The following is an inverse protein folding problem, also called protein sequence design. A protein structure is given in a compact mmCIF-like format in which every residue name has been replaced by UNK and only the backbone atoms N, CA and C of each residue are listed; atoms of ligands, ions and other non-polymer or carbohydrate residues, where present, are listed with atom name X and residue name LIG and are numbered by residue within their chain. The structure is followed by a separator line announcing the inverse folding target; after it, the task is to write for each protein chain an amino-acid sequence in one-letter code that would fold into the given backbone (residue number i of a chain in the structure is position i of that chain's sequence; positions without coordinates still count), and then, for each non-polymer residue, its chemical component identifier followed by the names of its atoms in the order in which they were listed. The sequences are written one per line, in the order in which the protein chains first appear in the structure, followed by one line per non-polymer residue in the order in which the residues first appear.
data_IF_094996688906
#
_entry.id   IF_094996688906
#
_cell.length_a   1.000
_cell.length_b   1.000
_cell.length_c   1.000
_cell.angle_alpha   90.00
_cell.angle_beta   90.00
_cell.angle_gamma   90.00
#
_symmetry.space_group_name_H-M   'P 1'
#
loop_
_entity.id
_entity.type
_entity.pdbx_description
1 polymer ?
#
# COMPACT_ATOMS: atom_id res chain seq x y z
N UNK A 1 -4.27 -30.98 -8.07
CA UNK A 1 -3.29 -30.49 -7.84
C UNK A 1 -2.76 -30.43 -6.04
N UNK A 2 -2.09 -30.66 -5.43
CA UNK A 2 -1.58 -31.39 -4.02
C UNK A 2 -1.46 -29.94 -3.13
N UNK A 3 -1.82 -29.42 -2.31
CA UNK A 3 -1.22 -28.77 -1.15
C UNK A 3 0.39 -28.73 -0.92
N UNK A 4 0.90 -29.96 -0.89
CA UNK A 4 1.94 -29.96 -0.96
C UNK A 4 2.84 -28.93 -1.84
N UNK A 5 1.88 -29.19 -3.13
CA UNK A 5 2.83 -28.74 -4.46
C UNK A 5 2.09 -27.18 -4.47
N UNK A 6 1.34 -26.96 -4.04
CA UNK A 6 0.81 -25.33 -3.94
C UNK A 6 2.27 -24.78 -2.81
N UNK A 7 2.24 -25.03 -1.62
CA UNK A 7 2.94 -24.50 -0.32
C UNK A 7 4.66 -25.06 -0.92
N UNK A 8 5.20 -25.78 -1.67
CA UNK A 8 6.22 -25.55 -2.55
C UNK A 8 6.55 -24.44 -3.65
N UNK A 9 6.02 -24.39 -4.32
CA UNK A 9 5.86 -23.34 -5.44
C UNK A 9 5.39 -21.44 -4.73
N UNK A 10 5.24 -21.68 -3.71
CA UNK A 10 5.05 -20.48 -2.74
C UNK A 10 6.14 -20.02 -2.75
N UNK A 11 6.68 -21.31 -1.72
CA UNK A 11 8.57 -21.25 -1.35
C UNK A 11 9.41 -20.82 -2.49
N UNK A 12 9.41 -21.00 -3.25
CA UNK A 12 9.79 -21.04 -4.51
C UNK A 12 9.99 -19.44 -5.01
N UNK A 13 8.25 -19.16 -5.56
CA UNK A 13 7.84 -17.74 -5.47
C UNK A 13 8.78 -16.63 -4.50
N UNK A 14 8.76 -17.14 -3.43
CA UNK A 14 8.97 -16.11 -1.88
C UNK A 14 10.60 -15.99 -2.28
N UNK A 15 11.16 -16.88 -2.33
CA UNK A 15 12.40 -16.68 -2.11
C UNK A 15 13.36 -16.59 -3.57
N UNK A 16 12.99 -16.21 -4.24
CA UNK A 16 12.96 -15.95 -5.63
C UNK A 16 12.89 -14.33 -5.91
N UNK A 17 11.54 -14.49 -5.59
CA UNK A 17 11.37 -12.41 -5.50
C UNK A 17 12.09 -11.78 -3.97
N UNK A 18 12.40 -12.75 -2.75
CA UNK A 18 13.52 -12.40 -1.95
C UNK A 18 14.17 -11.73 -2.50
N UNK A 19 15.38 -12.30 -3.06
CA UNK A 19 16.57 -12.95 -3.78
C UNK A 19 16.90 -11.72 -4.86
N UNK A 20 15.66 -11.19 -5.91
CA UNK A 20 15.78 -10.06 -6.98
C UNK A 20 15.22 -8.69 -5.88
N UNK A 21 14.36 -8.54 -4.61
CA UNK A 21 14.32 -7.57 -3.82
C UNK A 21 15.63 -6.97 -3.35
N UNK A 22 16.24 -8.24 -2.38
CA UNK A 22 17.70 -7.68 -2.27
C UNK A 22 18.81 -7.45 -3.02
N UNK A 23 18.86 -7.57 -4.33
CA UNK A 23 19.49 -7.31 -5.11
C UNK A 23 19.34 -5.83 -6.03
N UNK A 24 18.06 -5.43 -6.03
CA UNK A 24 17.48 -4.06 -6.30
C UNK A 24 17.89 -3.38 -5.01
N UNK A 25 17.59 -3.53 -3.45
CA UNK A 25 17.83 -2.67 -2.88
C UNK A 25 19.21 -2.63 -3.02
N UNK A 26 20.28 -3.06 -2.92
CA UNK A 26 21.50 -2.03 -3.14
C UNK A 26 22.09 -1.48 -4.39
N UNK A 27 20.99 -1.38 -5.64
CA UNK A 27 21.37 -0.55 -6.60
C UNK A 27 19.99 0.49 -7.07
N UNK A 28 19.02 0.24 -5.85
CA UNK A 28 17.93 1.28 -6.61
C UNK A 28 17.50 1.79 -5.11
N UNK A 29 17.17 3.29 -5.31
CA UNK A 29 16.39 3.93 -4.34
C UNK A 29 15.09 2.83 -4.22
N UNK A 30 14.62 3.16 -2.63
CA UNK A 30 14.26 2.35 -2.74
C UNK A 30 12.78 3.17 -1.35
N UNK A 31 11.92 2.84 -0.95
CA UNK A 31 10.77 3.02 -0.15
C UNK A 31 10.40 1.71 0.95
N UNK A 32 10.17 1.65 1.92
CA UNK A 32 9.60 0.81 2.35
C UNK A 32 8.46 0.91 3.06
N UNK A 33 7.53 0.12 2.82
CA UNK A 33 5.74 0.16 3.23
C UNK A 33 5.52 -0.43 4.25
N UNK A 34 4.61 -0.29 5.57
CA UNK A 34 4.41 -1.17 6.17
C UNK A 34 2.90 -1.09 7.01
N UNK A 35 1.88 -2.16 7.65
CA UNK A 35 0.69 -1.82 8.09
C UNK A 35 0.83 -3.03 9.22
N UNK A 36 -0.04 -3.21 9.76
CA UNK A 36 -0.74 -4.11 10.84
C UNK A 36 -2.18 -4.60 10.01
N UNK A 37 -1.57 -5.90 10.20
CA UNK A 37 -2.79 -7.21 9.18
C UNK A 37 -3.35 -7.75 10.55
N UNK A 38 -4.54 -7.54 10.22
CA UNK A 38 -5.45 -8.18 11.15
C UNK A 38 -6.58 -8.91 10.82
N UNK A 39 -6.51 -10.38 10.71
CA UNK A 39 -7.23 -11.53 10.60
C UNK A 39 -7.90 -12.23 11.03
N UNK A 40 -9.35 -12.26 11.24
CA UNK A 40 -10.31 -12.73 12.28
C UNK A 40 -10.21 -14.05 11.13
N UNK A 41 -9.65 -15.25 11.60
CA UNK A 41 -10.07 -16.24 11.45
C UNK A 41 -11.57 -17.17 12.12
N UNK A 42 -12.50 -17.07 11.34
CA UNK A 42 -13.71 -17.69 12.03
C UNK A 42 -13.77 -19.36 11.47
N UNK A 43 -14.82 -19.95 12.60
CA UNK A 43 -14.54 -21.33 12.13
C UNK A 43 -16.61 -21.53 11.98
N UNK A 44 -17.35 -21.83 11.46
CA UNK A 44 -18.60 -22.01 11.46
C UNK A 44 -19.21 -23.19 12.62
N UNK A 45 -18.37 -24.08 12.92
CA UNK A 45 -18.16 -25.22 13.96
C UNK A 45 -17.03 -24.81 14.82
N UNK A 46 -17.67 -24.17 16.35
CA UNK A 46 -16.41 -24.56 17.42
C UNK A 46 -16.45 -25.50 18.01
N UNK A 47 -14.90 -26.23 17.84
CA UNK A 47 -14.87 -27.53 18.45
C UNK A 47 -13.79 -27.05 19.50
N UNK A 48 -13.26 -28.26 20.16
CA UNK A 48 -11.95 -27.61 21.12
C UNK A 48 -10.75 -27.63 20.52
N UNK A 49 -10.87 -28.13 19.42
CA UNK A 49 -9.35 -28.21 18.50
C UNK A 49 -10.06 -26.79 17.26
N UNK A 50 -10.96 -26.95 17.07
CA UNK A 50 -11.32 -25.85 15.88
C UNK A 50 -11.92 -24.41 16.43
N UNK A 51 -11.19 -23.70 16.93
CA UNK A 51 -11.69 -22.79 17.25
C UNK A 51 -11.60 -21.45 16.52
N UNK A 52 -12.54 -20.34 16.90
CA UNK A 52 -12.27 -18.99 15.74
C UNK A 52 -11.31 -18.50 16.36
N UNK A 53 -9.99 -17.67 15.86
CA UNK A 53 -8.73 -16.97 16.45
C UNK A 53 -8.61 -15.54 15.57
N UNK A 54 -7.90 -14.51 16.30
CA UNK A 54 -7.54 -13.98 15.58
C UNK A 54 -5.96 -13.60 15.37
N UNK A 55 -5.61 -13.27 14.26
CA UNK A 55 -4.13 -13.41 13.30
C UNK A 55 -3.72 -11.97 13.24
N UNK A 56 -3.51 -11.84 14.50
CA UNK A 56 -2.61 -10.51 13.91
C UNK A 56 -1.16 -10.74 13.35
N UNK A 57 -0.56 -9.63 12.40
CA UNK A 57 0.52 -9.86 11.54
C UNK A 57 0.96 -8.37 11.23
N UNK A 58 1.66 -8.30 10.33
CA UNK A 58 2.29 -6.90 9.16
C UNK A 58 2.23 -7.17 8.09
N UNK A 59 1.95 -6.05 7.38
CA UNK A 59 2.36 -6.63 6.02
C UNK A 59 3.10 -5.61 5.62
N UNK A 60 4.24 -5.97 4.95
CA UNK A 60 5.46 -5.02 4.07
C UNK A 60 5.50 -4.52 2.55
N UNK A 61 5.67 -3.54 2.41
CA UNK A 61 6.03 -3.94 0.42
C UNK A 61 7.20 -2.58 0.47
N UNK A 62 7.85 -3.51 -0.83
CA UNK A 62 9.08 -2.40 -1.06
C UNK A 62 8.68 -1.86 -2.24
N UNK A 63 9.15 -0.70 -2.88
CA UNK A 63 8.64 0.01 -4.15
C UNK A 63 10.37 0.45 -4.34
N UNK A 64 10.78 0.05 -5.65
CA UNK A 64 11.74 0.32 -6.32
C UNK A 64 11.73 1.48 -7.15
N UNK A 65 12.15 2.87 -6.69
CA UNK A 65 11.95 3.90 -7.80
C UNK A 65 12.63 3.35 -9.14
N UNK A 66 12.03 3.73 -10.42
CA UNK A 66 12.71 3.91 -11.49
C UNK A 66 14.18 4.30 -11.60
N UNK A 67 14.81 3.82 -12.27
CA UNK A 67 16.66 4.58 -12.36
C UNK A 67 16.75 5.90 -12.78
N UNK A 68 15.61 6.33 -13.45
CA UNK A 68 15.23 7.82 -14.27
C UNK A 68 14.56 8.91 -13.25
N UNK A 69 14.30 8.34 -12.13
CA UNK A 69 13.60 9.06 -11.38
C UNK A 69 14.64 9.78 -10.55
N UNK A 70 15.27 10.61 -10.54
CA UNK A 70 16.44 11.34 -9.59
C UNK A 70 15.63 12.87 -9.74
N UNK A 71 14.63 13.35 -8.98
CA UNK A 71 14.61 14.83 -8.51
C UNK A 71 15.07 14.73 -7.40
N UNK A 72 16.66 14.62 -6.83
CA UNK A 72 17.08 15.22 -6.22
C UNK A 72 17.09 16.91 -7.21
N UNK A 73 16.35 17.34 -7.30
CA UNK A 73 16.02 18.53 -7.18
C UNK A 73 16.86 19.79 -5.90
N UNK A 74 17.82 19.55 -6.71
CA UNK A 74 18.80 20.56 -5.78
C UNK A 74 18.12 22.14 -6.00
N UNK A 75 17.49 22.67 -5.45
CA UNK A 75 16.99 23.73 -5.49
C UNK A 75 16.50 24.81 -4.55
N UNK A 76 17.37 25.71 -4.37
CA UNK A 76 16.92 27.27 -3.34
C UNK A 76 15.68 27.44 -3.88
N UNK A 77 15.02 26.70 -4.97
CA UNK A 77 13.92 26.80 -5.42
C UNK A 77 12.71 26.77 -4.35
N UNK A 78 11.38 27.01 -4.08
CA UNK A 78 10.60 26.83 -3.78
C UNK A 78 10.27 25.98 -4.17
N UNK A 79 9.53 24.87 -3.07
CA UNK A 79 8.86 23.77 -3.41
C UNK A 79 7.22 24.04 -4.22
N UNK A 80 6.88 24.30 -5.18
CA UNK A 80 5.61 25.21 -5.98
C UNK A 80 4.50 24.30 -5.37
N UNK A 81 3.72 24.53 -5.02
CA UNK A 81 2.28 23.69 -4.51
C UNK A 81 1.39 24.18 -5.47
N UNK A 82 1.26 25.07 -6.24
CA UNK A 82 0.35 25.20 -7.00
C UNK A 82 -0.39 24.51 -7.83
N UNK A 83 0.81 23.48 -9.00
CA UNK A 83 0.64 22.02 -9.18
C UNK A 83 -0.29 21.25 -8.39
N UNK A 84 -0.26 20.95 -7.17
CA UNK A 84 -0.54 19.86 -6.38
C UNK A 84 -2.01 20.73 -5.47
N UNK A 85 -1.87 21.93 -5.50
CA UNK A 85 -2.79 22.57 -4.95
C UNK A 85 -4.27 22.67 -5.77
N UNK A 86 -3.77 22.94 -7.43
CA UNK A 86 -4.90 23.77 -7.98
C UNK A 86 -5.29 22.76 -9.53
N UNK A 87 -4.31 21.70 -9.18
CA UNK A 87 -3.95 20.36 -10.56
C UNK A 87 -3.34 20.80 -11.20
N UNK A 88 -3.62 19.96 -12.63
CA UNK A 88 -3.42 20.14 -14.18
C UNK A 88 -4.53 20.02 -14.67
N UNK A 89 -4.81 21.21 -14.77
CA UNK A 89 -6.51 21.46 -15.58
C UNK A 89 -6.73 20.00 -16.76
N UNK A 90 -5.80 19.77 -17.75
CA UNK A 90 -5.89 18.55 -19.03
C UNK A 90 -6.02 17.41 -18.00
N UNK A 91 -5.07 17.17 -16.96
CA UNK A 91 -4.84 15.79 -16.22
C UNK A 91 -6.06 15.32 -15.55
N UNK A 92 -6.35 16.73 -14.79
CA UNK A 92 -8.07 16.37 -13.85
C UNK A 92 -9.06 16.47 -14.99
N UNK A 93 -9.40 16.78 -16.20
CA UNK A 93 -9.89 16.54 -16.98
C UNK A 93 -9.82 15.14 -17.52
N UNK A 94 -9.01 14.79 -18.16
CA UNK A 94 -8.81 13.18 -17.89
C UNK A 94 -9.22 12.65 -16.76
N UNK A 95 -8.59 12.38 -15.84
CA UNK A 95 -9.02 12.08 -14.65
C UNK A 95 -10.56 11.90 -14.47
N UNK A 96 -11.38 12.88 -14.48
CA UNK A 96 -12.37 13.02 -14.82
C UNK A 96 -13.33 12.22 -15.47
N UNK A 97 -12.71 12.07 -16.72
CA UNK A 97 -13.23 11.15 -17.43
C UNK A 97 -12.54 9.56 -17.27
N UNK A 98 -11.92 9.65 -16.97
CA UNK A 98 -11.79 8.11 -16.73
C UNK A 98 -12.49 7.59 -15.49
N UNK A 99 -12.72 8.26 -14.46
CA UNK A 99 -13.90 8.30 -13.65
C UNK A 99 -15.07 8.16 -14.08
N UNK A 100 -15.71 8.62 -15.16
CA UNK A 100 -16.82 8.50 -15.57
C UNK A 100 -16.87 7.43 -16.73
N UNK A 101 -15.67 6.47 -17.36
CA UNK A 101 -15.57 5.41 -17.57
C UNK A 101 -15.93 4.57 -16.56
N UNK A 102 -15.25 4.52 -15.78
CA UNK A 102 -15.14 3.43 -14.68
C UNK A 102 -16.63 2.83 -13.53
N UNK A 103 -17.31 4.34 -14.03
CA UNK A 103 -18.53 4.16 -13.75
C UNK A 103 -19.15 3.86 -14.40
N UNK A 104 -19.33 3.85 -15.69
CA UNK A 104 -20.26 3.43 -16.73
C UNK A 104 -20.13 1.76 -17.27
N UNK A 105 -19.05 1.76 -16.72
CA UNK A 105 -18.57 0.10 -17.04
C UNK A 105 -19.30 -1.02 -15.47
N UNK A 106 -19.28 0.00 -14.61
CA UNK A 106 -19.34 -1.00 -13.42
C UNK A 106 -21.25 -1.07 -13.71
N UNK A 107 -22.30 -0.05 -14.15
CA UNK A 107 -23.17 -0.43 -14.80
C UNK A 107 -23.86 -1.36 -15.57
N UNK A 108 -22.84 -0.67 -16.94
CA UNK A 108 -23.12 -1.62 -18.17
C UNK A 108 -22.93 -3.11 -18.23
N UNK A 109 -21.28 -3.66 -17.27
CA UNK A 109 -21.02 -4.85 -17.42
C UNK A 109 -21.79 -5.33 -15.92
N UNK A 110 -23.31 -4.81 -14.93
CA UNK A 110 -24.35 -5.35 -14.42
C UNK A 110 -25.07 -6.40 -15.25
N UNK A 111 -25.60 -7.65 -14.94
CA UNK A 111 -26.64 -8.49 -15.43
C UNK A 111 -27.86 -7.64 -16.10
N UNK A 112 -28.03 -6.81 -15.31
CA UNK A 112 -29.44 -6.12 -15.36
C UNK A 112 -29.21 -5.23 -16.39
N UNK A 113 -28.01 -4.69 -17.15
CA UNK A 113 -28.01 -3.72 -18.34
C UNK A 113 -27.22 -4.52 -19.51
N UNK A 114 -27.08 -5.61 -19.45
CA UNK A 114 -26.59 -6.83 -20.49
C UNK A 114 -27.09 -6.06 -21.92
N UNK A 115 -28.29 -6.25 -22.05
CA UNK A 115 -29.24 -6.19 -23.11
C UNK A 115 -29.00 -4.91 -23.71
N UNK A 116 -29.00 -3.38 -23.07
CA UNK A 116 -28.57 -2.45 -23.00
C UNK A 116 -27.10 -1.91 -23.68
N UNK A 117 -26.03 -3.09 -22.82
CA UNK A 117 -24.66 -2.55 -22.97
C UNK A 117 -24.45 -3.64 -24.21
N UNK A 118 -25.27 -5.06 -24.98
CA UNK A 118 -24.69 -5.19 -26.10
C UNK A 118 -25.23 -4.41 -27.05
N UNK A 119 -26.60 -3.83 -26.95
CA UNK A 119 -27.41 -2.80 -28.05
C UNK A 119 -26.47 -1.53 -28.52
N UNK A 120 -25.79 -1.23 -27.51
CA UNK A 120 -25.36 0.29 -27.89
C UNK A 120 -23.44 0.13 -27.85
N UNK A 121 -22.90 -1.41 -27.53
CA UNK A 121 -21.24 -1.15 -27.34
C UNK A 121 -20.71 -0.75 -28.26
N UNK A 122 -20.86 -0.16 -29.51
CA UNK A 122 -20.23 0.53 -30.68
C UNK A 122 -20.63 2.44 -30.15
N UNK A 123 -21.19 2.86 -29.80
CA UNK A 123 -21.81 4.35 -29.39
C UNK A 123 -20.17 4.94 -28.72
N UNK A 124 -19.68 5.79 -29.41
CA UNK A 124 -18.68 6.86 -29.03
C UNK A 124 -18.65 7.15 -27.97
N UNK A 125 -20.11 7.31 -26.85
CA UNK A 125 -20.14 7.68 -25.61
C UNK A 125 -19.64 6.72 -24.73
N UNK A 126 -19.26 5.54 -25.21
CA UNK A 126 -19.07 4.38 -24.00
C UNK A 126 -17.60 3.91 -24.88
N UNK A 127 -16.73 4.98 -25.53
CA UNK A 127 -15.93 4.82 -26.24
C UNK A 127 -14.51 4.58 -24.94
N UNK A 128 -13.76 3.94 -24.31
CA UNK A 128 -12.47 4.44 -23.07
C UNK A 128 -12.01 5.17 -23.62
N UNK A 129 -11.76 6.45 -22.26
CA UNK A 129 -11.00 7.73 -22.57
C UNK A 129 -9.63 7.18 -22.63
N UNK A 130 -8.81 7.83 -22.97
CA UNK A 130 -7.14 7.94 -23.46
C UNK A 130 -6.62 8.10 -21.45
N UNK A 131 -5.82 6.60 -21.24
CA UNK A 131 -4.89 6.69 -20.25
C UNK A 131 -3.84 8.11 -19.89
N UNK A 132 -4.51 8.60 -18.59
CA UNK A 132 -3.80 9.78 -18.12
C UNK A 132 -2.89 9.48 -16.80
N UNK A 133 -2.30 7.89 -16.98
CA UNK A 133 -1.05 7.16 -16.35
C UNK A 133 -0.89 5.92 -16.36
N UNK A 134 -0.31 5.92 -17.84
CA UNK A 134 -0.05 4.45 -18.43
C UNK A 134 1.57 4.54 -17.02
N UNK A 135 1.01 3.59 -15.83
CA UNK A 135 2.45 3.28 -15.08
C UNK A 135 3.92 2.54 -15.94
N UNK A 136 4.82 2.97 -16.04
CA UNK A 136 5.52 2.34 -16.98
C UNK A 136 5.47 0.89 -16.90
N UNK A 137 5.30 -0.15 -17.89
CA UNK A 137 4.51 -1.49 -17.63
C UNK A 137 5.71 -2.16 -18.53
N UNK A 138 6.89 -2.59 -17.45
CA UNK A 138 8.16 -3.16 -17.54
C UNK A 138 8.77 -4.04 -16.67
N UNK A 139 9.88 -4.62 -17.12
CA UNK A 139 10.82 -5.31 -16.08
C UNK A 139 11.28 -4.09 -15.13
N UNK A 140 11.28 -2.87 -15.47
CA UNK A 140 11.93 -2.24 -14.35
C UNK A 140 10.85 -1.68 -13.50
N UNK A 141 9.49 -1.54 -13.32
CA UNK A 141 8.56 -1.03 -12.22
C UNK A 141 8.04 -2.01 -11.94
N UNK A 142 8.92 -2.52 -10.98
CA UNK A 142 8.35 -4.08 -10.05
C UNK A 142 7.90 -3.86 -8.82
N UNK A 143 6.78 -4.03 -8.37
CA UNK A 143 6.09 -4.16 -7.18
C UNK A 143 6.08 -5.43 -6.52
N UNK A 144 6.69 -5.55 -4.94
CA UNK A 144 7.27 -6.60 -4.95
C UNK A 144 6.84 -6.28 -3.53
N UNK A 145 5.92 -6.95 -2.27
CA UNK A 145 4.70 -7.11 -1.27
C UNK A 145 4.92 -8.64 -0.57
N UNK A 146 5.17 -7.99 0.55
CA UNK A 146 5.98 -9.02 1.60
C UNK A 146 4.62 -9.43 2.94
N UNK A 147 4.33 -10.37 3.26
CA UNK A 147 3.65 -10.30 4.76
C UNK A 147 4.46 -11.08 5.96
N UNK A 148 4.57 -10.45 7.21
CA UNK A 148 4.96 -11.23 8.16
C UNK A 148 4.92 -9.85 9.38
N UNK A 149 4.56 -10.81 11.06
CA UNK A 149 4.85 -10.24 12.08
C UNK A 149 4.04 -9.65 12.90
N UNK A 150 3.48 -9.99 13.86
CA UNK A 150 2.39 -8.64 14.48
C UNK A 150 3.27 -7.38 15.25
N UNK A 151 2.85 -6.04 15.32
CA UNK A 151 2.86 -5.64 16.66
C UNK A 151 2.68 -4.33 16.69
N UNK A 152 1.57 -3.63 17.79
CA UNK A 152 1.12 -2.74 17.85
C UNK A 152 1.67 -1.80 19.11
N UNK A 153 3.16 -1.40 18.82
CA UNK A 153 4.20 -0.94 20.04
C UNK A 153 5.31 -0.28 19.63
N UNK A 154 5.94 0.48 20.37
CA UNK A 154 7.12 1.04 19.96
C UNK A 154 8.29 -0.43 19.91
N UNK A 155 8.16 -1.12 21.11
CA UNK A 155 9.14 -2.37 20.84
C UNK A 155 9.01 -2.98 19.26
N UNK A 156 7.50 -3.29 19.15
CA UNK A 156 6.92 -3.59 18.08
C UNK A 156 7.13 -3.48 16.90
N UNK A 157 7.36 -2.32 16.85
CA UNK A 157 7.60 -1.14 15.58
C UNK A 157 9.27 -1.38 15.22
N UNK A 158 9.84 -1.32 15.97
CA UNK A 158 10.78 -1.21 16.07
C UNK A 158 11.64 -3.15 15.76
N UNK A 159 10.90 -3.73 16.44
CA UNK A 159 11.39 -5.49 15.95
C UNK A 159 10.72 -5.65 14.43
N UNK A 160 9.62 -5.06 13.78
CA UNK A 160 9.30 -4.92 12.97
C UNK A 160 10.40 -4.70 11.53
N UNK A 161 10.78 -3.24 11.90
CA UNK A 161 12.09 -2.55 11.24
C UNK A 161 13.38 -3.68 11.53
N UNK A 162 13.51 -4.61 12.40
CA UNK A 162 14.78 -5.10 12.36
C UNK A 162 14.40 -6.18 11.62
N UNK A 163 13.04 -6.73 11.88
CA UNK A 163 13.25 -7.51 10.96
C UNK A 163 13.31 -7.89 9.54
N UNK A 164 12.71 -6.14 8.84
CA UNK A 164 12.69 -6.31 7.52
C UNK A 164 14.05 -6.01 7.00
N UNK A 165 15.07 -5.23 7.96
CA UNK A 165 16.47 -5.12 7.89
C UNK A 165 16.93 -6.80 7.52
N UNK A 166 16.80 -7.74 8.53
CA UNK A 166 16.81 -9.18 8.41
C UNK A 166 16.98 -9.69 6.93
N UNK A 167 15.23 -9.66 6.61
CA UNK A 167 14.97 -10.16 5.27
C UNK A 167 15.57 -9.41 4.49
N UNK A 168 16.08 -8.21 4.36
CA UNK A 168 16.74 -7.33 3.50
C UNK A 168 18.36 -7.37 3.23
N UNK A 169 19.12 -8.64 4.48
CA UNK A 169 20.61 -8.63 4.28
C UNK A 169 21.13 -7.58 5.31
N UNK A 170 20.69 -6.70 5.66
CA UNK A 170 20.98 -5.36 6.30
C UNK A 170 21.74 -5.55 7.77
N UNK A 171 21.60 -6.84 8.65
CA UNK A 171 21.90 -7.09 9.92
C UNK A 171 23.65 -7.50 9.80
N UNK A 172 24.35 -7.23 8.99
CA UNK A 172 25.86 -7.53 9.15
C UNK A 172 26.54 -5.82 9.36
N UNK A 173 27.29 -5.77 10.41
CA UNK A 173 28.29 -5.01 10.64
C UNK A 173 28.27 -3.82 10.19
N UNK A 174 29.13 -4.18 8.63
CA UNK A 174 29.51 -3.50 7.90
C UNK A 174 28.17 -2.58 6.88
N UNK A 175 27.19 -3.94 6.62
CA UNK A 175 25.91 -2.64 6.09
C UNK A 175 25.32 -2.00 7.07
N UNK A 176 25.37 -1.70 8.54
CA UNK A 176 24.50 -1.24 9.77
C UNK A 176 25.59 -0.20 9.40
N UNK A 177 26.85 -0.22 9.39
CA UNK A 177 27.68 1.21 9.06
C UNK A 177 27.37 1.78 8.32
N UNK A 178 26.88 1.34 6.94
CA UNK A 178 26.63 1.57 5.66
C UNK A 178 25.36 1.97 5.76
N UNK A 179 24.81 1.71 6.21
CA UNK A 179 22.69 2.33 6.24
C UNK A 179 23.08 3.33 6.67
N UNK A 180 23.93 3.36 8.73
CA UNK A 180 24.03 4.14 8.79
C UNK A 180 24.65 5.42 8.51
N UNK A 181 25.80 5.28 7.76
CA UNK A 181 26.55 6.64 7.03
C UNK A 181 26.10 7.14 5.80
N UNK A 182 25.51 5.96 4.81
CA UNK A 182 25.58 6.42 3.46
C UNK A 182 23.90 5.86 2.97
N UNK A 183 22.98 5.82 3.83
CA UNK A 183 21.48 5.59 2.94
C UNK A 183 20.35 6.73 3.78
N UNK A 184 19.46 6.97 3.20
CA UNK A 184 18.57 7.34 3.55
C UNK A 184 17.44 6.34 3.21
N UNK A 185 16.55 5.71 3.94
CA UNK A 185 15.15 4.69 3.61
C UNK A 185 14.12 5.56 3.80
N UNK A 186 12.91 5.43 2.80
CA UNK A 186 12.28 6.22 3.10
C UNK A 186 10.72 5.14 3.79
N UNK A 187 10.14 5.33 4.64
CA UNK A 187 9.56 4.64 5.65
C UNK A 187 8.10 5.18 5.36
N UNK A 188 7.24 4.38 4.77
CA UNK A 188 5.93 4.83 4.40
C UNK A 188 5.06 3.71 5.45
N UNK A 189 3.96 4.64 6.11
CA UNK A 189 3.16 3.99 6.92
C UNK A 189 2.02 5.00 7.28
N UNK A 190 0.90 4.69 7.94
CA UNK A 190 -0.51 5.05 8.41
C UNK A 190 0.34 6.35 9.53
N UNK A 191 -0.60 6.96 10.07
CA UNK A 191 -0.49 7.89 11.04
C UNK A 191 0.18 7.66 12.69
N UNK A 192 -0.32 6.64 12.87
CA UNK A 192 0.33 6.10 14.14
C UNK A 192 1.66 5.26 14.08
N UNK A 193 2.12 4.81 12.49
CA UNK A 193 3.33 3.93 12.37
C UNK A 193 4.20 5.13 11.92
N UNK A 194 4.27 6.48 11.35
CA UNK A 194 4.88 7.48 10.99
C UNK A 194 5.52 8.34 12.35
N UNK A 195 4.06 8.20 13.62
CA UNK A 195 4.49 8.42 14.95
C UNK A 195 5.02 8.15 15.88
N UNK A 196 5.17 6.81 15.61
CA UNK A 196 5.82 5.74 16.44
C UNK A 196 7.40 5.78 16.04
N UNK A 197 7.63 5.62 14.49
CA UNK A 197 9.09 5.75 14.34
C UNK A 197 9.90 7.22 14.54
N UNK A 198 8.92 8.33 14.65
CA UNK A 198 10.21 9.29 14.98
C UNK A 198 9.58 9.27 16.74
N UNK A 199 8.83 8.89 17.53
CA UNK A 199 9.09 8.53 18.85
C UNK A 199 9.86 7.72 19.14
N UNK A 200 10.54 6.52 18.14
CA UNK A 200 11.74 5.72 18.37
C UNK A 200 12.90 6.81 18.28
N UNK A 201 13.07 7.63 17.18
CA UNK A 201 14.05 8.58 17.40
C UNK A 201 14.59 9.53 18.36
N UNK A 202 13.26 9.57 18.91
CA UNK A 202 13.47 10.81 20.18
C UNK A 202 13.91 10.22 21.15
N UNK A 203 13.63 8.80 21.44
CA UNK A 203 13.73 8.13 22.56
C UNK A 203 15.34 7.53 22.29
N UNK A 204 15.83 7.30 21.06
CA UNK A 204 17.26 6.77 20.53
C UNK A 204 18.04 8.45 20.51
N UNK A 205 18.00 9.31 20.18
CA UNK A 205 18.67 10.68 20.19
C UNK A 205 19.85 10.60 20.56
N UNK A 206 20.12 10.11 21.76
CA UNK A 206 21.65 9.98 22.51
C UNK A 206 22.40 8.40 21.95
N UNK A 207 21.84 7.87 21.14
CA UNK A 207 22.62 6.48 20.99
C UNK A 207 24.11 6.89 20.32
N UNK A 208 24.89 5.83 20.87
CA UNK A 208 26.36 6.50 19.89
C UNK A 208 26.40 6.55 18.76
N UNK A 209 25.72 5.59 17.60
CA UNK A 209 25.61 5.68 16.19
C UNK A 209 24.79 6.08 15.77
N UNK A 210 24.86 6.51 14.74
CA UNK A 210 23.50 6.74 13.39
C UNK A 210 22.66 5.78 13.38
N UNK A 211 23.23 4.61 13.41
CA UNK A 211 22.14 3.13 13.01
C UNK A 211 21.33 2.79 14.15
N UNK A 212 22.05 2.90 15.17
CA UNK A 212 21.12 3.15 16.43
C UNK A 212 19.98 3.72 16.80
N UNK A 213 20.61 5.39 16.15
CA UNK A 213 19.44 6.76 16.31
C UNK A 213 18.20 6.13 15.35
N UNK A 214 18.70 5.45 14.21
CA UNK A 214 17.73 5.37 13.47
C UNK A 214 17.55 6.29 12.23
N UNK A 215 18.43 7.20 12.60
CA UNK A 215 18.84 8.49 11.87
C UNK A 215 18.92 8.52 10.24
N UNK A 216 19.22 7.33 9.67
CA UNK A 216 18.98 6.94 8.36
C UNK A 216 17.73 6.53 8.10
N UNK A 217 16.42 6.37 8.77
CA UNK A 217 15.64 6.28 8.15
C UNK A 217 14.56 7.90 7.76
N UNK A 218 13.32 7.87 7.01
CA UNK A 218 13.05 8.84 7.06
C UNK A 218 11.15 8.47 7.05
N UNK A 219 10.40 9.24 8.04
CA UNK A 219 9.44 8.56 8.54
C UNK A 219 8.63 9.28 7.69
N UNK A 220 7.73 8.95 6.47
CA UNK A 220 6.93 9.54 5.37
C UNK A 220 5.11 9.21 5.52
N UNK A 221 4.19 9.78 5.83
CA UNK A 221 2.75 9.14 6.23
C UNK A 221 2.41 8.63 4.79
N UNK A 222 1.70 7.63 4.85
CA UNK A 222 1.32 6.82 3.41
C UNK A 222 -0.35 7.79 3.38
N UNK A 223 -0.41 8.29 2.47
CA UNK A 223 -1.39 9.22 1.93
C UNK A 223 -2.13 8.34 1.04
N UNK A 224 -1.84 6.83 0.37
CA UNK A 224 -2.85 5.77 0.41
C UNK A 224 -3.47 5.35 1.44
N UNK A 225 -3.57 5.10 2.95
CA UNK A 225 -4.19 5.02 4.14
C UNK A 225 -5.35 6.24 4.32
N UNK A 226 -5.09 7.17 4.00
CA UNK A 226 -5.50 8.79 3.73
C UNK A 226 -6.97 8.69 2.98
N UNK A 227 -6.23 7.91 1.70
CA UNK A 227 -7.50 7.65 1.08
C UNK A 227 -8.55 6.78 1.06
N UNK A 228 -8.21 5.85 1.53
CA UNK A 228 -8.82 4.33 2.09
C UNK A 228 -10.10 4.71 2.92
N UNK A 229 -9.18 5.45 3.76
CA UNK A 229 -9.92 5.82 5.38
C UNK A 229 -11.03 6.75 4.72
N UNK A 230 -10.73 7.79 4.12
CA UNK A 230 -11.83 8.42 3.36
C UNK A 230 -12.57 8.18 2.72
N UNK A 231 -12.10 7.32 1.66
CA UNK A 231 -13.21 6.16 1.14
C UNK A 231 -14.27 5.22 1.11
N UNK A 232 -13.44 4.72 3.04
CA UNK A 232 -14.42 4.48 4.03
C UNK A 232 -15.66 4.78 4.89
N UNK A 233 -15.01 6.16 4.71
CA UNK A 233 -15.83 7.49 5.64
C UNK A 233 -17.09 7.80 4.77
N UNK A 234 -16.83 8.04 3.46
CA UNK A 234 -17.96 8.06 2.75
C UNK A 234 -18.93 6.91 2.35
N UNK A 235 -18.19 5.95 2.06
CA UNK A 235 -19.07 4.28 1.71
C UNK A 235 -19.79 4.37 2.96
N UNK A 236 -19.72 4.67 4.40
CA UNK A 236 -20.32 4.59 5.38
C UNK A 236 -21.59 5.34 5.47
N UNK A 237 -20.82 6.56 4.85
CA UNK A 237 -22.26 8.27 5.04
C UNK A 237 -23.21 7.64 3.83
N UNK A 238 -22.46 7.36 2.89
CA UNK A 238 -23.94 7.26 2.05
C UNK A 238 -24.61 5.71 2.32
N UNK A 239 -24.15 4.43 2.50
CA UNK A 239 -24.72 3.56 2.49
C UNK A 239 -26.11 3.67 4.07
N UNK A 240 -25.53 4.12 4.59
CA UNK A 240 -25.87 4.38 5.59
C UNK A 240 -26.33 2.96 6.83
N UNK A 241 -28.00 2.83 7.31
CA UNK A 241 -28.23 1.98 8.51
C UNK A 241 -29.36 1.87 7.82
N UNK A 242 -29.69 0.06 8.17
CA UNK A 242 -30.87 -0.40 7.57
C UNK A 242 -32.56 0.27 8.76
N UNK A 243 -31.60 1.33 9.51
CA UNK A 243 -32.34 1.77 10.65
C UNK A 243 -32.90 3.22 10.33
N UNK A 244 -31.79 3.99 8.88
CA UNK A 244 -32.56 5.45 8.95
C UNK A 244 -33.37 5.42 7.42
N UNK A 245 -34.39 5.29 7.49
CA UNK A 245 -34.96 5.87 6.56
C UNK A 245 -34.47 6.93 5.34
N UNK A 246 -34.41 6.08 4.01
CA UNK A 246 -34.18 6.97 3.17
C UNK A 246 -31.97 6.96 2.71
N UNK A 247 -31.41 5.92 3.56
CA UNK A 247 -30.11 5.34 3.66
C UNK A 247 -30.20 4.58 2.40
N UNK A 248 -29.57 4.03 1.62
CA UNK A 248 -28.99 3.14 0.85
C UNK A 248 -29.14 1.79 1.11
N UNK A 249 -28.91 0.94 2.31
CA UNK A 249 -28.64 0.01 2.58
C UNK A 249 -30.12 -0.14 3.41
N UNK A 250 -31.46 0.56 3.67
CA UNK A 250 -32.78 0.62 4.09
C UNK A 250 -33.39 0.48 2.83
N UNK A 251 -32.82 1.07 1.62
CA UNK A 251 -33.30 1.10 0.82
C UNK A 251 -33.42 -0.76 0.13
N UNK A 252 -32.12 -1.57 -0.15
CA UNK A 252 -31.62 -2.69 -0.38
C UNK A 252 -32.55 -3.73 0.47
N UNK A 253 -32.60 -3.65 2.20
CA UNK A 253 -33.03 -4.49 2.82
C UNK A 253 -34.86 -4.21 2.62
N UNK A 254 -35.30 -3.41 1.98
CA UNK A 254 -36.93 -3.55 2.04
C UNK A 254 -37.06 -4.08 0.44
N UNK A 255 -36.46 -3.86 -0.68
CA UNK A 255 -36.13 -4.45 -1.70
C UNK A 255 -35.87 -5.96 -1.85
N UNK A 256 -35.55 -6.31 -0.54
CA UNK A 256 -35.24 -8.12 -0.47
C UNK A 256 -36.73 -8.71 -0.52
#
# INVERSE_FOLDING_TARGET
MSHRWALNAFVVLSNRAMTKTRSLFGTRVSNIGHDNLNVPIRVFSQRLHNQSHFVSATAWTVWFLPKHEYLCIHSNTLFDLDPIIFGEPQKDEQIFNQNVDIVLRILLDCPEFAEYSERHKDNPAFAPPSPVFQLDTGPDSIVEGYIDLVMASYNGTLKVVMFILCLLCLQSVEEQQTTGLKRFIVWLGDQLTADRLRGLWRQRHEDHNSFDRLDWMVPLFGWFHLIMAFANSLYKQYLGSSAVIGSLKHAFDVLK
#
